data_IF_087209348723
#
_entry.id   IF_087209348723
#
_cell.length_a   1.000
_cell.length_b   1.000
_cell.length_c   1.000
_cell.angle_alpha   90.00
_cell.angle_beta   90.00
_cell.angle_gamma   90.00
#
_symmetry.space_group_name_H-M   'P 1'
#
loop_
_entity.id
_entity.type
_entity.pdbx_description
1 polymer ?
#
# COMPACT_ATOMS: atom_id res chain seq x y z
N UNK A 1 -10.74 -3.21 -1.28
CA UNK A 1 -10.54 -2.03 -0.75
C UNK A 1 -11.64 -0.35 -0.75
N UNK A 2 -12.28 -0.76 -1.29
CA UNK A 2 -13.65 0.43 -0.84
C UNK A 2 -14.27 0.60 0.11
N UNK A 3 -14.85 -1.41 0.56
CA UNK A 3 -15.28 -1.97 1.13
C UNK A 3 -14.57 -1.81 2.59
N UNK A 4 -13.35 -1.86 2.45
CA UNK A 4 -12.56 -2.09 3.43
C UNK A 4 -11.98 -0.40 3.94
N UNK A 5 -11.99 0.73 3.23
CA UNK A 5 -11.90 1.98 3.74
C UNK A 5 -12.85 2.69 3.96
N UNK A 6 -14.30 1.76 3.48
CA UNK A 6 -15.38 2.22 4.78
C UNK A 6 -15.92 1.34 5.74
N UNK A 7 -15.38 0.45 5.95
CA UNK A 7 -15.22 -0.36 7.15
C UNK A 7 -14.34 0.46 7.93
N UNK A 8 -13.11 0.88 8.25
CA UNK A 8 -12.34 1.77 8.52
C UNK A 8 -12.64 2.92 9.17
N UNK A 9 -13.19 3.86 8.23
CA UNK A 9 -14.02 4.61 8.40
C UNK A 9 -15.33 4.73 9.62
N UNK A 10 -16.22 3.77 9.68
CA UNK A 10 -17.26 3.34 10.46
C UNK A 10 -16.35 3.43 11.98
N UNK A 11 -15.37 2.22 11.82
CA UNK A 11 -14.83 1.92 13.10
C UNK A 11 -14.44 3.26 13.89
N UNK A 12 -13.70 4.37 13.08
CA UNK A 12 -13.51 5.38 13.42
C UNK A 12 -14.15 6.63 14.04
N UNK A 13 -15.17 6.90 13.56
CA UNK A 13 -16.62 7.08 13.91
C UNK A 13 -17.19 6.72 15.03
N UNK A 14 -17.30 5.31 15.28
CA UNK A 14 -17.88 4.62 16.28
C UNK A 14 -16.83 5.12 17.46
N UNK A 15 -16.05 4.77 17.14
CA UNK A 15 -14.40 5.14 18.52
C UNK A 15 -14.87 6.24 18.85
N UNK A 16 -14.63 7.42 17.92
CA UNK A 16 -15.07 9.21 18.42
C UNK A 16 -16.25 9.17 18.91
N UNK A 17 -17.41 8.43 18.97
CA UNK A 17 -18.65 8.66 19.21
C UNK A 17 -18.67 8.10 20.90
N UNK A 18 -17.58 6.94 20.81
CA UNK A 18 -18.12 6.40 22.03
C UNK A 18 -17.06 7.09 23.47
N UNK A 19 -16.20 8.19 23.20
CA UNK A 19 -15.81 8.78 23.68
C UNK A 19 -13.99 8.15 24.33
N UNK A 20 -13.87 7.11 23.72
CA UNK A 20 -12.79 6.25 24.38
C UNK A 20 -11.61 6.45 23.48
N UNK A 21 -11.25 7.30 23.77
CA UNK A 21 -9.52 7.58 23.57
C UNK A 21 -8.42 6.09 23.53
N UNK A 22 -8.50 5.45 24.01
CA UNK A 22 -7.86 4.13 23.87
C UNK A 22 -8.07 3.19 22.97
N UNK A 23 -9.37 3.44 22.81
CA UNK A 23 -9.77 2.30 21.26
C UNK A 23 -9.38 2.87 20.33
N UNK A 24 -9.70 4.39 20.08
CA UNK A 24 -8.94 4.77 18.99
C UNK A 24 -7.58 4.83 19.06
N UNK A 25 -6.97 5.27 19.64
CA UNK A 25 -5.44 4.67 19.53
C UNK A 25 -5.44 3.55 19.00
N UNK A 26 -5.93 2.23 19.05
CA UNK A 26 -5.52 0.99 19.02
C UNK A 26 -5.79 0.80 17.54
N UNK A 27 -6.95 1.44 17.20
CA UNK A 27 -6.87 1.58 15.71
C UNK A 27 -6.34 2.08 14.82
N UNK A 28 -5.51 3.41 15.14
CA UNK A 28 -4.44 4.51 14.58
C UNK A 28 -3.54 3.54 14.07
N UNK A 29 -3.13 2.90 15.37
CA UNK A 29 -1.46 2.38 15.61
C UNK A 29 -1.70 0.96 14.70
N UNK A 30 -2.81 0.76 14.69
CA UNK A 30 -2.63 -0.71 13.88
C UNK A 30 -2.92 -0.19 11.87
N UNK A 31 -2.89 0.73 11.55
CA UNK A 31 -3.04 1.35 10.61
C UNK A 31 -1.76 1.98 10.53
N UNK A 32 -0.93 2.78 11.11
CA UNK A 32 0.11 3.49 11.06
C UNK A 32 1.49 2.56 11.22
N UNK A 33 1.38 1.31 11.84
CA UNK A 33 2.34 0.67 11.06
C UNK A 33 2.28 -0.16 10.05
N UNK A 34 0.97 -0.03 9.26
CA UNK A 34 1.12 -0.07 8.10
C UNK A 34 1.71 0.61 7.05
N UNK A 35 1.55 1.95 7.31
CA UNK A 35 2.05 3.03 6.58
C UNK A 35 3.52 3.66 6.56
N UNK A 36 4.38 2.82 7.48
CA UNK A 36 5.70 2.84 7.12
C UNK A 36 5.91 1.59 6.91
N UNK A 37 5.26 0.52 5.95
CA UNK A 37 5.70 -0.73 5.26
C UNK A 37 5.54 -0.42 3.75
N UNK A 38 6.83 -0.05 2.99
CA UNK A 38 7.23 0.19 1.69
C UNK A 38 6.43 -0.80 0.66
N UNK A 39 6.27 -2.44 1.40
CA UNK A 39 6.66 -3.29 0.90
C UNK A 39 4.62 -3.66 0.44
N UNK A 40 4.20 -3.05 1.80
CA UNK A 40 2.77 -3.26 1.86
C UNK A 40 2.24 -1.97 1.04
N UNK A 41 2.23 -1.02 1.07
CA UNK A 41 2.36 0.32 0.17
C UNK A 41 2.16 -0.24 -1.33
N UNK A 42 3.29 -0.60 -1.56
CA UNK A 42 3.48 -1.16 -3.60
C UNK A 42 2.77 -2.70 -3.64
N UNK A 43 2.44 -3.18 -3.01
CA UNK A 43 1.70 -4.29 -2.88
C UNK A 43 -0.08 -3.41 -3.20
N UNK A 44 -0.35 -3.00 -2.67
CA UNK A 44 -2.06 -2.53 -3.04
C UNK A 44 -1.96 -1.58 -3.92
N UNK A 45 -1.20 -0.97 -4.01
CA UNK A 45 -0.65 0.02 -5.34
C UNK A 45 -0.94 -0.83 -6.25
N UNK A 46 -0.05 -1.80 -6.90
CA UNK A 46 0.23 -2.78 -8.16
C UNK A 46 -0.90 -3.17 -8.34
N UNK A 47 -1.90 -4.07 -6.94
CA UNK A 47 -3.13 -4.32 -7.26
C UNK A 47 -4.37 -3.31 -7.68
N UNK A 48 -4.28 -1.94 -6.69
CA UNK A 48 -5.12 -1.73 -7.39
C UNK A 48 -5.06 -0.74 -8.71
N UNK A 49 -4.07 -0.64 -9.44
CA UNK A 49 -3.82 -0.31 -10.31
C UNK A 49 -3.78 -1.26 -11.80
N UNK A 50 -3.59 -2.72 -11.41
CA UNK A 50 -4.04 -3.61 -11.94
C UNK A 50 -5.58 -4.15 -12.31
N UNK A 51 -6.58 -3.87 -11.34
CA UNK A 51 -7.43 -4.18 -11.37
C UNK A 51 -7.94 -2.78 -12.33
N UNK A 52 -8.00 -1.89 -11.98
CA UNK A 52 -8.37 -0.22 -13.06
C UNK A 52 -8.20 -0.40 -14.25
N UNK A 53 -6.81 -0.81 -14.56
CA UNK A 53 -6.02 -0.66 -16.26
C UNK A 53 -6.91 -1.98 -16.87
N UNK A 54 -6.95 -3.29 -16.34
CA UNK A 54 -7.23 -4.38 -17.37
C UNK A 54 -9.09 -3.91 -16.89
N UNK A 55 -9.62 -3.44 -15.87
CA UNK A 55 -11.18 -3.44 -16.22
C UNK A 55 -11.38 -2.15 -17.60
N UNK A 56 -10.07 -0.77 -17.67
CA UNK A 56 -10.67 -0.30 -18.92
C UNK A 56 -10.09 -0.27 -19.85
N UNK A 57 -9.53 -1.19 -20.22
CA UNK A 57 -8.91 -2.13 -21.36
C UNK A 57 -9.45 -3.02 -21.93
N UNK A 58 -10.85 -3.90 -21.14
CA UNK A 58 -11.19 -4.91 -21.09
C UNK A 58 -9.77 -6.30 -21.26
N UNK A 59 -8.58 -5.88 -20.91
CA UNK A 59 -7.91 -6.90 -20.32
C UNK A 59 -7.93 -7.63 -19.60
N UNK A 60 -7.70 -9.69 -19.30
CA UNK A 60 -7.28 -9.91 -18.00
C UNK A 60 -6.06 -10.18 -18.00
N UNK A 61 -5.45 -10.63 -16.78
CA UNK A 61 -4.37 -11.08 -16.66
C UNK A 61 -3.13 -9.92 -15.51
N UNK A 62 -1.93 -10.58 -15.35
CA UNK A 62 -1.48 -9.61 -14.49
C UNK A 62 -0.26 -8.65 -15.41
N UNK A 63 -0.37 -7.13 -14.76
CA UNK A 63 1.01 -6.85 -15.77
C UNK A 63 1.96 -6.39 -15.07
N UNK A 64 2.33 -7.04 -14.14
CA UNK A 64 3.74 -6.67 -13.82
C UNK A 64 4.76 -8.02 -13.69
N UNK A 65 5.79 -7.75 -14.14
CA UNK A 65 6.50 -9.33 -14.06
C UNK A 65 6.64 -9.85 -13.47
N UNK A 66 7.57 -9.17 -12.08
CA UNK A 66 7.76 -9.63 -10.76
C UNK A 66 7.51 -9.07 -9.26
N UNK A 67 7.68 -9.41 -8.20
CA UNK A 67 7.60 -8.88 -7.36
C UNK A 67 8.29 -7.59 -6.89
N UNK A 68 7.84 -7.01 -6.27
CA UNK A 68 8.51 -5.90 -5.89
C UNK A 68 9.44 -6.12 -4.92
N UNK A 69 10.88 -5.49 -5.23
CA UNK A 69 12.28 -5.27 -4.60
C UNK A 69 12.89 -4.56 -3.46
N UNK A 70 12.81 -4.49 -2.58
CA UNK A 70 13.44 -2.76 -1.61
C UNK A 70 14.98 -3.04 -1.58
N UNK A 71 15.90 -2.51 -2.20
CA UNK A 71 17.12 -2.71 -1.85
C UNK A 71 17.94 -1.51 -1.07
N UNK A 72 18.32 -1.36 -0.22
CA UNK A 72 19.13 -0.60 0.16
C UNK A 72 20.45 -0.60 -0.71
N UNK A 73 20.32 0.58 -1.65
CA UNK A 73 21.70 0.71 -1.50
C UNK A 73 22.66 1.54 -1.20
N UNK A 74 23.44 1.59 -0.46
CA UNK A 74 24.63 2.19 0.11
C UNK A 74 25.06 3.23 -1.02
N UNK A 75 24.77 4.45 -1.23
CA UNK A 75 25.27 5.98 -2.01
C UNK A 75 26.10 5.50 -2.94
N UNK A 76 26.78 4.85 -3.79
CA UNK A 76 27.62 5.08 -4.47
C UNK A 76 26.58 5.27 -6.29
N UNK A 77 27.09 5.98 -6.63
CA UNK A 77 26.13 6.91 -8.27
C UNK A 77 26.52 4.97 -9.20
N UNK A 78 27.31 4.14 -9.38
CA UNK A 78 27.05 3.07 -9.89
C UNK A 78 26.43 2.02 -9.85
N UNK A 79 25.88 2.03 -8.39
CA UNK A 79 24.82 1.30 -8.13
C UNK A 79 23.32 1.68 -8.58
N UNK A 80 22.97 3.38 -7.75
CA UNK A 80 21.75 3.83 -9.13
C UNK A 80 21.73 3.20 -10.43
N UNK A 81 23.09 3.65 -11.24
CA UNK A 81 22.88 2.99 -12.75
C UNK A 81 22.62 1.80 -13.09
N UNK A 82 23.30 1.18 -12.04
CA UNK A 82 23.32 -0.30 -12.65
C UNK A 82 21.58 -0.63 -12.43
N UNK A 83 20.67 -0.44 -10.89
CA UNK A 83 19.50 -0.86 -11.11
C UNK A 83 18.75 -0.40 -12.05
N UNK A 84 19.19 0.93 -12.20
CA UNK A 84 18.23 1.60 -13.51
C UNK A 84 18.09 1.00 -15.03
N UNK A 85 19.20 0.54 -15.02
CA UNK A 85 19.78 -0.41 -16.37
C UNK A 85 18.89 -1.88 -16.45
N UNK A 86 18.38 -2.65 -15.10
CA UNK A 86 17.78 -3.25 -15.16
C UNK A 86 16.05 -3.37 -15.26
N UNK A 87 15.51 -2.33 -15.63
CA UNK A 87 14.16 -2.08 -15.85
C UNK A 87 13.80 -1.48 -16.97
#
# INVERSE_FOLDING_TARGET
>A
NDTQMLHIRQEIDRARASGDERWLRQILDRYESRRGDLSVFLKELKQRFTQWYNRTNNRRGTLWEDRFKSVLVEGSEEALLTMAAYI
#
